data_IF_545589829072
#
_entry.id   IF_545589829072
#
_cell.length_a   1.000
_cell.length_b   1.000
_cell.length_c   1.000
_cell.angle_alpha   90.00
_cell.angle_beta   90.00
_cell.angle_gamma   90.00
#
_symmetry.space_group_name_H-M   'P 1'
#
loop_
_entity.id
_entity.type
_entity.pdbx_description
1 polymer ?
#
# COMPACT_ATOMS: atom_id res chain seq x y z
N UNK A 1 2.56 7.33 5.89
CA UNK A 1 3.18 7.19 3.93
C UNK A 1 4.20 8.42 4.58
N UNK A 2 5.08 8.23 3.56
CA UNK A 2 6.59 8.49 3.80
C UNK A 2 6.57 10.06 3.39
N UNK A 3 5.88 10.54 3.07
CA UNK A 3 5.62 11.88 2.89
C UNK A 3 4.50 12.44 3.31
N UNK A 4 3.80 12.23 4.33
CA UNK A 4 2.89 12.52 5.10
C UNK A 4 2.91 14.33 5.20
N UNK A 5 3.83 14.64 6.19
CA UNK A 5 4.10 16.26 6.62
C UNK A 5 4.05 16.94 5.30
N UNK A 6 4.74 16.62 4.04
CA UNK A 6 4.94 17.31 2.63
C UNK A 6 3.80 17.01 1.72
N UNK A 7 2.60 17.08 1.87
CA UNK A 7 1.11 16.01 1.61
C UNK A 7 0.80 17.24 0.57
N UNK A 8 0.96 18.24 1.24
CA UNK A 8 0.53 19.76 0.68
C UNK A 8 1.22 20.76 -0.34
N UNK A 9 2.74 19.76 -0.26
CA UNK A 9 3.59 20.32 -1.16
C UNK A 9 3.20 19.87 -2.73
N UNK A 10 3.10 20.92 -3.41
CA UNK A 10 2.85 20.33 -5.22
C UNK A 10 4.45 19.47 -5.75
N UNK A 11 5.42 20.13 -5.36
CA UNK A 11 6.40 19.37 -5.34
C UNK A 11 6.60 17.80 -5.46
N UNK A 12 6.14 17.20 -4.20
CA UNK A 12 6.06 16.00 -3.79
C UNK A 12 4.97 15.01 -4.04
N UNK A 13 4.17 15.73 -5.32
CA UNK A 13 2.63 14.92 -5.65
C UNK A 13 2.93 13.78 -5.92
N UNK A 14 3.83 13.30 -6.91
CA UNK A 14 3.82 12.46 -7.82
C UNK A 14 4.15 11.45 -6.97
N UNK A 15 5.47 11.73 -5.80
CA UNK A 15 5.82 10.57 -4.86
C UNK A 15 4.76 10.22 -3.56
N UNK A 16 4.13 11.36 -3.67
CA UNK A 16 2.93 10.83 -2.80
C UNK A 16 1.95 10.19 -3.37
N UNK A 17 1.53 9.98 -4.49
CA UNK A 17 0.67 9.26 -5.30
C UNK A 17 1.17 7.96 -5.59
N UNK A 18 2.42 7.60 -5.97
CA UNK A 18 2.93 6.27 -5.84
C UNK A 18 2.60 5.35 -4.65
N UNK A 19 2.43 6.05 -3.34
CA UNK A 19 2.16 5.75 -1.71
C UNK A 19 3.15 4.01 -1.78
N UNK A 20 4.51 4.09 -2.03
CA UNK A 20 5.19 2.54 -1.62
C UNK A 20 6.22 2.39 -0.70
N UNK A 21 6.31 1.34 -0.15
CA UNK A 21 7.45 1.41 0.83
C UNK A 21 8.78 0.75 -0.19
N UNK A 22 8.76 0.04 -1.26
CA UNK A 22 9.55 -0.69 -2.21
C UNK A 22 10.13 0.18 -2.99
N UNK A 23 10.53 1.37 -2.96
CA UNK A 23 11.06 2.23 -3.56
C UNK A 23 12.45 2.87 -3.75
N UNK A 24 13.63 2.10 -4.67
CA UNK A 24 14.89 2.57 -4.57
C UNK A 24 15.30 3.81 -4.70
N UNK A 25 14.09 4.45 -6.10
CA UNK A 25 14.32 5.49 -6.85
C UNK A 25 13.76 7.19 -5.50
N UNK A 26 12.85 6.42 -4.62
CA UNK A 26 12.58 7.74 -3.90
C UNK A 26 12.43 7.30 -2.31
N UNK A 27 13.14 6.02 -1.46
CA UNK A 27 13.86 5.78 -0.57
C UNK A 27 14.47 6.88 0.38
N UNK A 28 15.49 7.30 -0.79
CA UNK A 28 16.32 8.38 0.16
C UNK A 28 15.70 9.51 0.38
N UNK A 29 14.56 9.96 -0.02
CA UNK A 29 13.76 11.15 -0.28
C UNK A 29 12.66 11.16 0.90
N UNK A 30 11.98 9.75 1.61
CA UNK A 30 11.21 9.62 2.90
C UNK A 30 11.54 10.50 4.16
N UNK A 31 10.93 11.18 4.77
CA UNK A 31 10.36 11.30 5.71
C UNK A 31 11.51 10.71 6.94
N UNK A 32 12.35 11.34 7.86
CA UNK A 32 13.03 10.57 8.79
C UNK A 32 11.57 9.80 9.96
N UNK A 33 12.00 8.99 10.12
CA UNK A 33 10.81 8.38 11.14
C UNK A 33 9.36 8.35 11.00
N UNK A 34 8.97 8.14 9.52
CA UNK A 34 7.59 8.12 9.09
C UNK A 34 6.52 7.27 9.31
N UNK A 35 7.61 6.71 9.68
CA UNK A 35 6.58 5.21 10.40
C UNK A 35 6.32 5.41 12.06
N UNK A 36 6.51 6.22 12.33
CA UNK A 36 6.29 6.62 14.15
C UNK A 36 5.04 7.34 13.93
N UNK A 37 4.58 7.76 12.56
CA UNK A 37 3.42 8.96 12.14
C UNK A 37 2.19 8.47 13.06
N UNK A 38 1.48 9.10 13.33
CA UNK A 38 0.33 8.70 14.28
C UNK A 38 -1.12 8.59 12.98
N UNK A 39 -0.99 7.88 12.07
CA UNK A 39 -1.57 7.94 10.63
C UNK A 39 -1.81 6.38 10.20
N UNK A 40 -2.98 5.89 9.73
CA UNK A 40 -3.03 4.55 9.09
C UNK A 40 -2.97 5.11 7.89
N UNK A 41 -1.57 4.16 6.98
CA UNK A 41 -1.36 4.25 5.59
C UNK A 41 -1.60 2.94 5.31
N UNK A 42 -3.08 2.67 4.62
CA UNK A 42 -3.30 2.02 3.46
C UNK A 42 -2.79 2.08 2.14
N UNK A 43 -2.20 0.96 1.49
CA UNK A 43 -1.26 1.45 0.08
C UNK A 43 -1.77 -0.14 -0.88
N UNK A 44 -1.62 -0.31 -1.94
CA UNK A 44 -0.89 -0.67 -3.07
C UNK A 44 0.09 -0.57 -4.22
N UNK A 45 0.53 -1.03 -5.06
CA UNK A 45 1.17 -0.87 -5.79
C UNK A 45 2.61 -1.58 -5.68
N UNK A 46 3.22 -2.21 -4.28
CA UNK A 46 3.90 -2.89 -3.70
C UNK A 46 2.97 -4.43 -3.58
N UNK A 47 3.71 -4.98 -3.95
CA UNK A 47 3.03 -6.57 -4.48
C UNK A 47 3.56 -7.30 -3.44
N UNK A 48 2.37 -8.21 -2.91
CA UNK A 48 3.01 -9.35 -1.48
C UNK A 48 2.11 -10.35 -1.69
N UNK A 49 2.74 -11.67 -1.52
CA UNK A 49 2.00 -12.40 -1.19
C UNK A 49 0.70 -13.06 -0.12
N UNK A 50 0.64 -11.57 0.88
CA UNK A 50 -0.41 -11.66 1.74
C UNK A 50 -0.02 -10.22 2.12
N UNK A 51 -1.28 -9.97 3.20
CA UNK A 51 -1.41 -8.28 3.23
C UNK A 51 -0.05 -8.11 4.17
N UNK A 52 0.87 -7.22 3.83
CA UNK A 52 1.94 -6.87 4.49
C UNK A 52 0.79 -5.94 5.91
N UNK A 53 1.56 -6.06 6.96
CA UNK A 53 0.90 -4.89 8.11
C UNK A 53 2.52 -5.35 9.24
N UNK A 54 2.53 -3.40 9.16
CA UNK A 54 3.63 -2.82 10.11
C UNK A 54 3.72 -3.67 11.52
N UNK A 55 5.25 -3.67 12.13
CA UNK A 55 4.92 -4.35 13.52
C UNK A 55 3.60 -2.95 14.04
N UNK A 56 3.78 -2.04 13.96
CA UNK A 56 3.29 -0.78 14.92
C UNK A 56 1.40 -0.92 14.15
N UNK A 57 1.69 -1.48 13.30
CA UNK A 57 -0.10 -2.00 12.63
C UNK A 57 -0.52 -0.41 12.44
N UNK A 58 0.50 0.14 11.49
CA UNK A 58 0.23 2.01 11.21
C UNK A 58 0.40 1.70 9.24
N UNK A 59 0.61 0.78 9.06
CA UNK A 59 1.05 0.14 7.39
C UNK A 59 0.48 -0.82 7.00
N UNK A 60 -0.69 -1.03 6.12
CA UNK A 60 -1.25 -1.59 5.30
C UNK A 60 -1.21 -1.99 4.13
N UNK A 61 -0.12 -3.19 3.45
CA UNK A 61 -0.29 -3.40 2.03
C UNK A 61 -0.88 -4.29 1.71
N UNK A 62 -1.84 -3.82 0.80
CA UNK A 62 -3.04 -5.02 0.38
C UNK A 62 -3.13 -5.12 -0.65
N UNK A 63 -2.68 -4.85 -1.62
CA UNK A 63 -2.12 -5.29 -3.51
C UNK A 63 -1.30 -6.37 -2.88
N UNK A 64 -2.37 -7.62 -2.85
CA UNK A 64 -2.07 -9.28 -2.85
C UNK A 64 -1.58 -9.43 -3.89
N UNK A 65 -1.39 -8.80 -5.16
CA UNK A 65 -1.36 -9.62 -6.30
C UNK A 65 -2.14 -9.96 -7.18
N UNK A 66 -3.60 -9.42 -7.14
CA UNK A 66 -4.66 -9.93 -8.02
C UNK A 66 -4.56 -10.01 -9.56
N UNK A 67 -4.18 -8.91 -10.25
CA UNK A 67 -3.38 -8.81 -11.44
C UNK A 67 -2.50 -10.68 -11.74
N UNK A 68 -1.98 -11.05 -10.48
CA UNK A 68 -1.21 -12.04 -11.00
C UNK A 68 -1.56 -13.28 -10.49
N UNK A 69 -2.94 -13.32 -10.43
CA UNK A 69 -3.55 -14.79 -10.19
C UNK A 69 -3.54 -14.99 -8.78
N UNK A 70 -3.16 -14.03 -7.89
CA UNK A 70 -3.36 -14.40 -6.32
C UNK A 70 -4.16 -14.36 -5.56
N UNK A 71 -4.78 -13.26 -5.27
CA UNK A 71 -5.34 -12.80 -4.30
C UNK A 71 -6.08 -11.15 -4.60
N UNK A 72 -7.55 -10.28 -4.84
CA UNK A 72 -7.96 -9.52 -4.24
C UNK A 72 -8.39 -9.29 -3.00
N UNK A 73 -7.23 -8.46 -2.60
CA UNK A 73 -7.97 -8.07 -0.76
C UNK A 73 -8.43 -6.49 -0.69
N UNK A 74 -9.73 -6.51 0.55
CA UNK A 74 -10.37 -5.66 0.91
C UNK A 74 -9.88 -5.48 2.33
N UNK A 75 -9.87 -4.28 3.39
CA UNK A 75 -9.99 -4.15 4.49
C UNK A 75 -11.55 -3.52 4.76
N UNK A 76 -12.06 -3.96 5.50
CA UNK A 76 -12.98 -2.65 6.58
C UNK A 76 -12.50 -2.14 7.40
N UNK A 77 -12.54 -0.84 7.58
CA UNK A 77 -12.20 0.25 8.16
C UNK A 77 -13.36 0.63 9.19
N UNK A 78 -12.37 0.92 10.54
CA UNK A 78 -12.60 0.60 12.13
C UNK A 78 -13.00 -0.52 12.01
N UNK A 79 -13.27 -1.54 11.58
CA UNK A 79 -12.90 -3.11 12.40
C UNK A 79 -11.37 -3.94 12.09
N UNK A 80 -10.65 -3.25 11.08
CA UNK A 80 -9.57 -3.94 10.60
C UNK A 80 -9.65 -5.42 9.82
N UNK A 81 -11.09 -5.54 9.68
CA UNK A 81 -11.06 -6.77 9.23
C UNK A 81 -10.94 -6.92 7.43
N UNK A 82 -9.87 -7.67 7.20
CA UNK A 82 -9.58 -8.51 6.01
C UNK A 82 -10.13 -9.19 5.16
N UNK A 83 -10.58 -9.41 4.43
CA UNK A 83 -10.97 -10.22 3.21
C UNK A 83 -10.53 -10.33 2.24
N UNK A 84 -10.17 -11.56 1.65
CA UNK A 84 -8.75 -11.97 0.54
C UNK A 84 -10.13 -13.02 -0.43
N UNK A 85 -9.98 -12.92 -1.44
CA UNK A 85 -10.50 -13.79 -2.37
C UNK A 85 -9.80 -13.91 -3.93
N UNK A 86 -9.50 -15.43 -3.69
CA UNK A 86 -8.59 -16.14 -4.86
C UNK A 86 -8.94 -15.49 -6.32
N UNK A 87 -8.49 -14.89 -7.23
CA UNK A 87 -8.42 -14.58 -8.42
C UNK A 87 -9.08 -15.08 -9.56
N UNK A 88 -9.99 -15.02 -9.88
CA UNK A 88 -10.80 -15.70 -10.92
C UNK A 88 -9.89 -15.28 -12.01
N UNK A 89 -9.15 -16.49 -13.17
CA UNK A 89 -8.53 -16.13 -14.38
C UNK A 89 -9.25 -15.68 -14.67
N UNK A 90 -10.82 -15.90 -15.45
CA UNK A 90 -11.48 -15.24 -16.33
C UNK A 90 -11.81 -13.38 -16.00
N UNK A 91 -11.29 -12.80 -14.69
CA UNK A 91 -10.98 -11.86 -14.72
C UNK A 91 -9.94 -10.93 -15.17
N UNK A 92 -8.86 -11.62 -15.95
CA UNK A 92 -7.80 -11.32 -15.34
C UNK A 92 -7.40 -11.28 -17.16
N UNK A 93 -7.63 -12.14 -18.13
CA UNK A 93 -7.72 -12.56 -19.14
C UNK A 93 -8.51 -11.37 -20.60
N UNK A 94 -7.52 -10.83 -20.89
CA UNK A 94 -8.48 -10.01 -22.42
C UNK A 94 -8.70 -10.86 -23.39
N UNK A 95 -10.27 -10.83 -23.32
CA UNK A 95 -11.04 -11.79 -24.06
C UNK A 95 -10.78 -10.85 -25.19
#
# INVERSE_FOLDING_TARGET
MPYYNRKDNEEYKFSLSINRLSNRRHEDDYEVDFEKYDIINIFGHDTFDEVFISQNKNYYGIDTGCKYLNKLTAIELGSMKITQVKTNIRDVLKT
#
